data_IF_873495373972
#
_entry.id   IF_873495373972
#
_cell.length_a   1.000
_cell.length_b   1.000
_cell.length_c   1.000
_cell.angle_alpha   90.00
_cell.angle_beta   90.00
_cell.angle_gamma   90.00
#
_symmetry.space_group_name_H-M   'P 1'
#
loop_
_entity.id
_entity.type
_entity.pdbx_description
1 polymer ?
#
# COMPACT_ATOMS: atom_id res chain seq x y z
N UNK A 1 -0.21 -9.62 11.11
CA UNK A 1 -1.35 -10.01 10.26
C UNK A 1 -1.62 -9.17 9.05
N UNK A 2 -1.31 -8.27 8.37
CA UNK A 2 -1.61 -7.22 7.11
C UNK A 2 -0.31 -7.86 6.63
N UNK A 3 1.12 -7.77 7.16
CA UNK A 3 2.23 -8.24 6.92
C UNK A 3 2.15 -9.99 6.43
N UNK A 4 0.93 -10.50 7.24
CA UNK A 4 0.73 -12.12 7.24
C UNK A 4 -0.66 -12.17 6.07
N UNK A 5 -1.34 -11.06 5.75
CA UNK A 5 -2.50 -11.21 4.40
C UNK A 5 -1.28 -10.79 3.88
N UNK A 6 -0.72 -10.24 3.53
CA UNK A 6 0.26 -9.59 2.24
C UNK A 6 0.95 -11.48 2.29
N UNK A 7 2.03 -11.73 3.47
CA UNK A 7 2.38 -13.05 3.18
C UNK A 7 1.97 -14.21 3.27
N UNK A 8 0.76 -14.28 3.41
CA UNK A 8 -0.58 -15.59 3.20
C UNK A 8 -0.67 -15.28 1.76
N UNK A 9 -0.51 -14.09 1.43
CA UNK A 9 -1.35 -13.75 -0.44
C UNK A 9 0.29 -14.03 -0.88
N UNK A 10 1.06 -13.73 -0.51
CA UNK A 10 2.31 -14.11 -0.88
C UNK A 10 2.94 -15.72 -1.09
N UNK A 11 2.28 -16.14 0.07
CA UNK A 11 2.55 -17.56 0.71
C UNK A 11 1.70 -18.20 -0.33
N UNK A 12 0.59 -18.15 -0.36
CA UNK A 12 -0.23 -18.72 -1.61
C UNK A 12 0.23 -18.11 -2.74
N UNK A 13 0.77 -17.43 -3.05
CA UNK A 13 1.87 -17.31 -4.44
C UNK A 13 2.77 -17.97 -4.49
N UNK A 14 3.57 -18.02 -3.44
CA UNK A 14 4.61 -19.15 -3.59
C UNK A 14 4.35 -20.25 -3.45
N UNK A 15 3.23 -20.93 -2.79
CA UNK A 15 2.93 -22.77 -2.82
C UNK A 15 2.05 -22.73 -4.28
N UNK A 16 1.44 -21.61 -4.25
CA UNK A 16 0.80 -22.17 -5.87
C UNK A 16 1.96 -22.26 -7.09
N UNK A 17 3.12 -21.35 -7.00
CA UNK A 17 4.28 -21.24 -7.58
C UNK A 17 4.74 -22.63 -7.27
N UNK A 18 4.83 -23.82 -6.17
CA UNK A 18 5.51 -24.66 -5.96
C UNK A 18 4.92 -25.74 -6.04
N UNK A 19 3.75 -26.07 -5.70
CA UNK A 19 2.79 -27.41 -5.91
C UNK A 19 2.55 -27.72 -7.15
N UNK A 20 1.75 -26.34 -8.03
CA UNK A 20 1.71 -26.75 -9.55
C UNK A 20 3.11 -26.76 -10.37
N UNK A 21 3.26 -27.72 -11.52
CA UNK A 21 4.31 -27.13 -12.14
C UNK A 21 4.31 -26.31 -12.72
N UNK A 22 4.06 -25.37 -12.71
CA UNK A 22 4.26 -23.65 -13.53
C UNK A 22 5.22 -23.45 -14.02
N UNK A 23 6.08 -24.40 -15.30
CA UNK A 23 6.09 -24.10 -16.36
C UNK A 23 5.12 -23.69 -17.26
N UNK A 24 4.04 -23.95 -17.07
CA UNK A 24 2.54 -24.31 -17.75
C UNK A 24 1.68 -22.92 -17.73
N UNK A 25 1.96 -22.72 -16.21
CA UNK A 25 0.83 -21.68 -15.92
C UNK A 25 1.64 -20.51 -15.42
N UNK A 26 2.42 -19.71 -15.89
CA UNK A 26 2.45 -18.84 -15.13
C UNK A 26 1.41 -17.85 -15.01
N UNK A 27 1.15 -17.74 -13.31
CA UNK A 27 0.08 -16.69 -12.61
C UNK A 27 0.32 -15.93 -11.26
N UNK A 28 0.81 -14.62 -11.86
CA UNK A 28 1.18 -14.02 -11.14
C UNK A 28 -0.28 -13.37 -10.19
N UNK A 29 -0.64 -13.82 -9.19
CA UNK A 29 -1.60 -13.39 -7.91
C UNK A 29 -1.75 -11.81 -7.74
N UNK A 30 -1.80 -10.94 -8.22
CA UNK A 30 -1.57 -9.06 -8.04
C UNK A 30 -3.27 -9.00 -7.57
N UNK A 31 -3.26 -8.49 -6.00
CA UNK A 31 -4.81 -8.01 -5.16
C UNK A 31 -3.60 -6.49 -5.19
N UNK A 32 -3.65 -6.08 -6.21
CA UNK A 32 -4.11 -4.85 -6.35
C UNK A 32 -4.16 -4.23 -7.80
N UNK A 33 -4.72 -3.26 -9.15
CA UNK A 33 -4.68 -3.10 -10.12
C UNK A 33 -3.80 -1.80 -10.56
N UNK A 34 -2.41 -1.93 -9.58
CA UNK A 34 -1.65 -1.24 -9.76
C UNK A 34 -0.35 -2.26 -9.47
N UNK A 35 -0.32 -2.72 -11.00
CA UNK A 35 0.78 -3.49 -11.32
C UNK A 35 2.49 -2.69 -11.19
N UNK A 36 2.79 -3.46 -9.56
CA UNK A 36 3.68 -2.70 -9.11
C UNK A 36 3.77 -1.70 -8.23
N UNK A 37 4.56 -1.38 -7.47
CA UNK A 37 5.55 -0.22 -6.45
C UNK A 37 6.52 -0.22 -7.69
N UNK A 38 7.10 0.79 -7.70
CA UNK A 38 7.71 1.41 -8.95
C UNK A 38 9.38 0.48 -8.45
N UNK A 39 9.47 -0.45 -7.61
CA UNK A 39 10.64 -1.64 -7.44
C UNK A 39 10.52 -2.59 -8.33
N UNK A 40 9.07 -2.91 -8.63
CA UNK A 40 8.57 -4.54 -8.90
C UNK A 40 8.22 -4.05 -10.27
N UNK A 41 8.67 -2.69 -11.03
CA UNK A 41 8.06 -2.64 -12.63
C UNK A 41 8.82 -3.31 -13.34
N UNK A 42 10.11 -3.97 -13.16
CA UNK A 42 10.62 -5.01 -14.37
C UNK A 42 10.02 -6.13 -14.29
N UNK A 43 9.39 -6.38 -13.43
CA UNK A 43 8.24 -7.71 -13.35
C UNK A 43 7.20 -7.57 -14.57
N UNK A 44 6.76 -6.25 -14.57
CA UNK A 44 5.56 -5.86 -15.67
C UNK A 44 5.50 -6.73 -17.19
N UNK A 45 6.58 -7.37 -17.31
CA UNK A 45 6.34 -7.93 -18.83
C UNK A 45 5.91 -9.78 -18.41
N UNK A 46 6.84 -9.81 -17.22
CA UNK A 46 5.91 -11.59 -16.36
C UNK A 46 4.76 -11.52 -16.08
N UNK A 47 3.95 -10.45 -15.89
CA UNK A 47 2.40 -10.72 -15.83
C UNK A 47 1.75 -11.21 -16.76
N UNK A 48 1.41 -12.39 -16.54
CA UNK A 48 0.62 -12.90 -17.56
C UNK A 48 -1.14 -12.90 -17.31
N UNK A 49 -1.42 -12.76 -16.33
CA UNK A 49 -2.87 -12.24 -15.91
C UNK A 49 -3.27 -11.44 -14.58
N UNK A 50 -4.06 -10.96 -14.52
CA UNK A 50 -4.49 -10.37 -12.74
C UNK A 50 -5.52 -10.47 -12.53
N UNK A 51 -5.97 -10.98 -11.87
CA UNK A 51 -7.14 -10.62 -10.60
C UNK A 51 -7.40 -9.63 -9.20
N UNK A 52 -8.49 -8.58 -9.68
CA UNK A 52 -8.60 -7.77 -8.58
C UNK A 52 -9.61 -7.63 -8.13
N UNK A 53 -10.43 -6.91 -7.27
CA UNK A 53 -11.58 -6.41 -6.62
C UNK A 53 -11.46 -4.57 -6.80
N UNK A 54 -10.47 -4.00 -7.09
CA UNK A 54 -10.74 -2.83 -6.93
C UNK A 54 -10.76 -2.21 -8.22
N UNK A 55 -11.09 -0.90 -8.62
CA UNK A 55 -11.31 -0.24 -10.12
C UNK A 55 -10.00 -0.29 -10.59
N UNK A 56 -9.81 -0.19 -11.73
CA UNK A 56 -9.02 -0.30 -12.62
C UNK A 56 -8.41 0.97 -12.57
N UNK A 57 -7.49 1.23 -12.19
CA UNK A 57 -6.39 2.66 -12.45
C UNK A 57 -5.49 2.54 -13.81
N UNK A 58 -5.72 1.88 -14.47
CA UNK A 58 -4.77 1.49 -16.03
C UNK A 58 -5.62 1.18 -16.91
N UNK A 59 -5.30 1.33 -18.27
CA UNK A 59 -6.05 0.50 -19.77
C UNK A 59 -5.42 -0.84 -19.12
N UNK A 60 -6.56 -1.57 -19.71
CA UNK A 60 -5.83 -3.06 -20.25
C UNK A 60 -5.27 -3.32 -21.00
N UNK A 61 -3.98 -3.95 -20.83
CA UNK A 61 -2.93 -4.60 -22.32
C UNK A 61 -3.84 -5.96 -22.53
N UNK A 62 -3.54 -6.11 -24.00
CA UNK A 62 -3.82 -7.46 -24.57
C UNK A 62 -2.98 -8.71 -23.62
N UNK A 63 -2.06 -8.46 -23.95
CA UNK A 63 -0.53 -9.26 -23.41
C UNK A 63 -1.44 -9.91 -21.89
N UNK A 64 -1.97 -8.96 -21.31
CA UNK A 64 -2.15 -9.00 -19.73
C UNK A 64 -3.87 -9.45 -19.16
N UNK A 65 -4.67 -10.78 -19.63
CA UNK A 65 -6.48 -10.54 -19.27
C UNK A 65 -6.11 -10.33 -17.87
N UNK A 66 -7.11 -9.25 -17.85
CA UNK A 66 -7.33 -8.51 -16.42
C UNK A 66 -9.02 -8.82 -15.92
N UNK A 67 -8.90 -9.67 -14.72
CA UNK A 67 -10.54 -9.81 -14.40
C UNK A 67 -10.77 -9.15 -12.95
N UNK A 68 -11.62 -8.31 -13.42
CA UNK A 68 -12.22 -7.20 -11.89
C UNK A 68 -13.62 -7.61 -11.57
N UNK A 69 -13.77 -7.77 -10.63
CA UNK A 69 -15.18 -8.05 -10.21
C UNK A 69 -15.77 -7.22 -8.64
N UNK A 70 -16.33 -6.32 -8.53
CA UNK A 70 -16.17 -5.59 -7.30
C UNK A 70 -16.63 -6.25 -6.16
N UNK A 71 -16.05 -7.44 -5.56
CA UNK A 71 -16.35 -8.23 -5.04
C UNK A 71 -15.52 -7.74 -3.04
N UNK A 72 -16.21 -8.64 -2.17
CA UNK A 72 -15.46 -8.04 -0.67
C UNK A 72 -14.12 -8.18 -0.76
N UNK A 73 -13.86 -9.39 -1.04
CA UNK A 73 -12.10 -9.85 -1.07
C UNK A 73 -11.62 -10.40 -2.41
N UNK A 74 -10.79 -10.22 -2.85
CA UNK A 74 -10.04 -10.53 -3.40
C UNK A 74 -9.46 -12.24 -3.76
N UNK A 75 -9.42 -12.48 -2.67
CA UNK A 75 -9.29 -14.67 -2.03
C UNK A 75 -10.59 -14.82 -2.63
N UNK A 76 -11.62 -14.66 -3.26
CA UNK A 76 -13.36 -14.67 -3.25
C UNK A 76 -12.63 -15.36 -4.88
N UNK A 77 -12.74 -14.09 -5.58
CA UNK A 77 -12.35 -14.40 -7.30
C UNK A 77 -11.09 -15.54 -7.35
N UNK A 78 -10.05 -15.40 -6.45
CA UNK A 78 -8.73 -16.62 -6.68
C UNK A 78 -9.58 -18.09 -6.32
N UNK A 79 -10.70 -18.21 -5.13
CA UNK A 79 -10.99 -19.36 -4.77
C UNK A 79 -12.38 -19.87 -6.24
N UNK A 80 -12.67 -19.12 -6.53
CA UNK A 80 -13.62 -19.23 -7.63
C UNK A 80 -12.92 -20.07 -8.97
N UNK A 81 -11.65 -19.22 -9.20
CA UNK A 81 -10.73 -19.36 -10.24
C UNK A 81 -10.11 -20.85 -9.85
N UNK A 82 -9.65 -21.36 -8.66
CA UNK A 82 -9.14 -22.41 -8.56
C UNK A 82 -10.17 -23.55 -8.76
N UNK A 83 -11.23 -23.59 -8.33
CA UNK A 83 -12.48 -24.52 -8.05
C UNK A 83 -12.74 -24.81 -9.98
N UNK A 84 -12.75 -23.55 -10.38
CA UNK A 84 -13.14 -24.00 -12.00
C UNK A 84 -12.25 -24.67 -12.82
N UNK A 85 -10.58 -23.82 -12.52
CA UNK A 85 -9.29 -24.57 -13.77
C UNK A 85 -8.38 -25.68 -12.84
N UNK A 86 -8.13 -25.80 -11.57
CA UNK A 86 -7.96 -26.39 -10.83
C UNK A 86 -8.01 -26.92 -9.72
N UNK A 87 -9.01 -27.57 -9.25
CA UNK A 87 -9.91 -28.21 -8.39
C UNK A 87 -8.96 -28.80 -6.73
N UNK A 88 -8.03 -29.44 -7.67
CA UNK A 88 -6.96 -30.19 -7.11
C UNK A 88 -6.07 -29.70 -6.19
N UNK A 89 -5.73 -28.18 -6.80
CA UNK A 89 -5.15 -27.24 -5.38
C UNK A 89 -5.77 -27.23 -4.59
N UNK A 90 -7.01 -26.68 -4.37
CA UNK A 90 -7.31 -26.49 -3.07
C UNK A 90 -7.55 -28.05 -2.38
N UNK A 91 -6.49 -27.96 -1.38
CA UNK A 91 -6.18 -28.28 0.16
C UNK A 91 -7.01 -27.81 0.94
N UNK A 92 -6.70 -29.07 2.32
CA UNK A 92 -7.07 -28.30 3.60
C UNK A 92 -6.11 -26.99 3.82
N UNK A 93 -5.24 -26.54 3.73
CA UNK A 93 -4.51 -25.27 4.26
C UNK A 93 -4.66 -24.25 3.35
N UNK A 94 -4.67 -24.60 1.96
CA UNK A 94 -5.04 -23.81 0.82
C UNK A 94 -6.33 -23.09 1.23
N UNK A 95 -7.17 -23.74 1.62
CA UNK A 95 -8.83 -23.48 1.65
C UNK A 95 -8.82 -22.68 2.98
N UNK A 96 -8.20 -23.06 4.20
CA UNK A 96 -8.18 -22.52 5.16
C UNK A 96 -7.77 -20.95 4.86
N UNK A 97 -6.27 -20.68 4.06
CA UNK A 97 -5.87 -19.11 4.08
C UNK A 97 -7.21 -18.27 3.10
N UNK A 98 -7.62 -19.39 2.14
CA UNK A 98 -8.24 -18.55 0.97
C UNK A 98 -9.78 -17.77 2.11
N UNK A 99 -10.26 -19.01 3.26
CA UNK A 99 -11.82 -18.86 3.83
C UNK A 99 -10.93 -17.84 4.70
N UNK A 100 -9.68 -17.69 5.14
CA UNK A 100 -9.48 -16.16 6.48
C UNK A 100 -9.51 -15.13 5.62
N UNK A 101 -9.33 -15.44 4.73
CA UNK A 101 -8.97 -14.11 4.03
C UNK A 101 -10.46 -13.19 3.45
N UNK A 102 -11.31 -14.41 2.97
CA UNK A 102 -12.33 -13.59 2.65
C UNK A 102 -13.16 -13.58 3.84
N UNK A 103 -13.27 -14.19 4.84
CA UNK A 103 -13.67 -13.79 6.22
C UNK A 103 -13.42 -12.44 7.02
N UNK A 104 -12.16 -12.55 6.78
CA UNK A 104 -12.11 -11.33 7.54
C UNK A 104 -12.28 -10.17 6.33
N UNK A 105 -11.67 -9.66 5.31
CA UNK A 105 -12.62 -8.73 4.50
C UNK A 105 -13.36 -8.13 4.24
N UNK A 106 -14.51 -9.49 4.21
CA UNK A 106 -16.18 -9.18 4.43
C UNK A 106 -16.38 -8.91 5.82
N UNK A 107 -15.56 -9.03 6.77
CA UNK A 107 -16.16 -8.66 8.14
C UNK A 107 -17.38 -9.85 8.58
N UNK A 108 -16.36 -10.90 8.55
CA UNK A 108 -17.70 -11.93 9.07
C UNK A 108 -19.41 -12.23 8.02
N UNK A 109 -18.79 -11.59 6.95
CA UNK A 109 -19.82 -11.93 5.78
C UNK A 109 -21.02 -10.72 6.74
N UNK A 110 -20.98 -10.09 7.41
CA UNK A 110 -21.78 -8.89 8.16
C UNK A 110 -22.51 -7.81 6.85
N UNK A 111 -23.59 -8.20 6.37
CA UNK A 111 -24.29 -6.56 5.53
C UNK A 111 -24.10 -5.79 5.86
N UNK A 112 -23.97 -5.10 6.82
CA UNK A 112 -24.04 -3.70 7.52
C UNK A 112 -22.74 -3.06 7.54
N UNK A 113 -21.75 -4.21 7.17
CA UNK A 113 -20.44 -3.49 7.33
C UNK A 113 -20.29 -2.95 5.61
N UNK A 114 -20.89 -3.01 4.95
CA UNK A 114 -21.39 -2.74 3.53
C UNK A 114 -19.83 -3.11 2.30
N UNK A 115 -19.93 -4.38 2.66
CA UNK A 115 -17.93 -5.06 1.95
C UNK A 115 -18.74 -6.12 1.39
N UNK A 116 -19.74 -6.73 2.05
CA UNK A 116 -19.67 -8.33 1.35
C UNK A 116 -20.75 -8.12 0.34
N UNK A 117 -20.44 -9.41 -0.50
CA UNK A 117 -21.36 -9.50 -1.91
C UNK A 117 -21.84 -11.13 -1.91
N UNK A 118 -22.59 -11.07 -2.73
CA UNK A 118 -23.47 -12.70 -2.43
C UNK A 118 -22.45 -13.47 -3.30
N UNK A 119 -21.46 -13.67 -4.19
CA UNK A 119 -20.48 -14.02 -4.40
C UNK A 119 -19.35 -14.44 -3.41
N UNK A 120 -19.08 -13.33 -2.48
CA UNK A 120 -18.65 -13.93 -1.41
C UNK A 120 -18.60 -14.69 -0.73
N UNK A 121 -20.30 -14.86 0.35
CA UNK A 121 -21.34 -15.87 0.87
C UNK A 121 -21.26 -17.05 -0.39
N UNK A 122 -21.48 -17.14 -1.32
CA UNK A 122 -21.37 -18.14 -1.83
C UNK A 122 -19.84 -19.10 -1.80
N UNK A 123 -19.39 -18.53 -1.87
CA UNK A 123 -17.42 -18.80 -2.04
C UNK A 123 -17.52 -19.47 -0.64
N UNK A 124 -17.38 -19.17 0.55
CA UNK A 124 -17.51 -19.42 1.63
C UNK A 124 -18.05 -19.87 2.07
N UNK A 125 -19.35 -20.43 1.42
CA UNK A 125 -20.27 -22.00 1.73
C UNK A 125 -20.00 -22.95 0.92
N UNK A 126 -19.32 -23.14 0.15
CA UNK A 126 -18.49 -23.69 -0.94
C UNK A 126 -17.27 -24.39 -0.28
N UNK A 127 -16.43 -23.14 0.50
CA UNK A 127 -15.43 -23.57 1.04
C UNK A 127 -15.67 -24.50 2.34
N UNK A 128 -16.65 -23.96 3.12
CA UNK A 128 -17.10 -24.75 3.98
C UNK A 128 -17.66 -26.09 4.26
N UNK A 129 -18.58 -26.46 3.03
CA UNK A 129 -19.22 -27.51 2.21
C UNK A 129 -17.79 -28.30 2.16
N UNK A 130 -17.00 -28.38 1.33
CA UNK A 130 -15.65 -29.14 0.57
C UNK A 130 -15.01 -29.55 1.65
N UNK A 131 -14.60 -28.63 2.97
CA UNK A 131 -13.76 -28.68 3.63
C UNK A 131 -14.56 -28.91 5.19
N UNK A 132 -15.41 -29.66 5.77
CA UNK A 132 -15.27 -29.60 6.57
C UNK A 132 -14.84 -29.80 8.42
N UNK A 133 -13.29 -29.55 7.79
CA UNK A 133 -12.46 -29.34 9.53
C UNK A 133 -12.16 -27.78 9.57
N UNK A 134 -12.37 -26.86 8.10
CA UNK A 134 -12.33 -25.57 8.68
C UNK A 134 -13.13 -25.47 10.07
N UNK A 135 -12.49 -23.95 10.56
CA UNK A 135 -12.86 -23.74 11.98
C UNK A 135 -14.03 -23.23 11.88
N UNK A 136 -14.73 -22.89 12.99
CA UNK A 136 -16.31 -22.07 12.62
C UNK A 136 -15.90 -19.92 12.50
N UNK A 137 -16.83 -19.96 12.05
CA UNK A 137 -16.26 -18.40 11.27
C UNK A 137 -16.30 -17.31 11.95
N UNK A 138 -17.60 -17.36 13.44
CA UNK A 138 -17.44 -16.46 14.34
C UNK A 138 -16.20 -16.63 15.13
N UNK A 139 -15.65 -17.75 15.83
CA UNK A 139 -14.51 -17.53 15.99
C UNK A 139 -13.45 -17.70 15.61
N UNK A 140 -13.15 -18.11 14.46
CA UNK A 140 -11.88 -17.76 13.36
C UNK A 140 -11.81 -16.19 13.08
N UNK A 141 -13.04 -15.56 12.71
CA UNK A 141 -12.97 -14.22 12.51
C UNK A 141 -12.54 -13.45 13.99
N UNK A 142 -12.99 -14.00 15.04
CA UNK A 142 -12.41 -12.93 16.31
C UNK A 142 -10.61 -13.14 16.14
N UNK A 143 -10.30 -14.48 16.25
CA UNK A 143 -9.59 -14.72 16.35
C UNK A 143 -8.33 -13.87 15.18
N UNK A 144 -8.60 -13.83 13.70
CA UNK A 144 -8.18 -13.06 12.68
C UNK A 144 -8.16 -11.52 13.46
N UNK A 145 -9.33 -11.01 13.47
CA UNK A 145 -9.78 -9.78 14.31
C UNK A 145 -8.25 -9.36 15.34
N UNK A 146 -8.31 -10.30 16.35
CA UNK A 146 -7.27 -10.07 17.67
C UNK A 146 -6.02 -10.08 16.88
N UNK A 147 -5.55 -11.02 16.22
CA UNK A 147 -3.85 -10.76 15.57
C UNK A 147 -3.90 -9.50 14.21
N UNK A 148 -5.18 -9.34 13.86
CA UNK A 148 -4.75 -7.47 13.17
C UNK A 148 -4.44 -6.82 13.94
N UNK A 149 -5.21 -6.47 15.21
CA UNK A 149 -5.17 -5.40 15.58
C UNK A 149 -3.85 -5.57 17.08
N UNK A 150 -3.61 -6.86 16.89
CA UNK A 150 -1.97 -6.89 18.09
C UNK A 150 -1.03 -6.57 17.48
N UNK A 151 -0.54 -5.45 17.99
CA UNK A 151 0.90 -4.80 17.81
C UNK A 151 1.76 -4.90 18.85
N UNK A 152 1.55 -5.27 20.11
CA UNK A 152 2.17 -5.23 21.36
C UNK A 152 3.88 -5.67 21.34
N UNK A 153 3.92 -7.08 19.98
CA UNK A 153 5.36 -7.45 19.90
C UNK A 153 6.02 -6.48 18.75
N UNK A 154 5.03 -5.61 18.31
CA UNK A 154 6.30 -4.83 17.23
C UNK A 154 6.97 -4.02 17.48
N UNK A 155 7.87 -3.41 17.19
CA UNK A 155 8.99 -2.25 16.84
C UNK A 155 8.47 -1.07 16.54
N UNK A 156 8.64 0.12 16.60
CA UNK A 156 7.77 1.32 15.80
C UNK A 156 8.10 1.33 14.57
N UNK A 157 9.44 0.76 13.85
CA UNK A 157 9.34 0.71 12.22
C UNK A 157 8.63 -0.38 12.14
N UNK A 158 8.74 -1.52 12.52
CA UNK A 158 7.68 -2.51 12.18
C UNK A 158 5.92 -1.95 12.19
N UNK A 159 5.82 -1.08 13.53
CA UNK A 159 4.44 -1.08 13.07
C UNK A 159 3.95 0.67 12.02
N UNK A 160 4.96 0.88 11.70
CA UNK A 160 4.90 1.79 10.57
C UNK A 160 5.03 0.97 9.08
N UNK A 161 5.85 -0.01 9.12
CA UNK A 161 5.49 -0.74 7.87
C UNK A 161 4.62 -1.81 7.70
N UNK A 162 3.72 -1.96 8.72
CA UNK A 162 2.73 -3.00 8.73
C UNK A 162 1.41 -2.74 8.19
N UNK A 163 1.27 -1.66 7.90
CA UNK A 163 0.12 -1.21 7.08
C UNK A 163 0.16 0.37 6.28
N UNK A 164 1.72 0.46 5.70
CA UNK A 164 2.38 1.41 5.07
C UNK A 164 1.97 1.89 3.50
N UNK A 165 1.66 2.97 2.77
CA UNK A 165 1.91 3.07 1.43
C UNK A 165 2.82 4.43 0.98
N UNK A 166 3.13 4.01 0.29
CA UNK A 166 4.19 5.16 -0.11
C UNK A 166 3.57 6.19 -1.54
N UNK A 167 4.16 7.60 -1.17
CA UNK A 167 3.39 8.27 -2.33
C UNK A 167 4.80 9.43 -2.72
N UNK A 168 4.91 9.92 -3.43
CA UNK A 168 6.06 10.68 -4.06
C UNK A 168 5.73 11.74 -5.32
N UNK A 169 5.83 12.87 -5.03
CA UNK A 169 5.90 14.12 -6.32
C UNK A 169 7.14 15.09 -6.08
N UNK A 170 7.59 15.06 -7.71
CA UNK A 170 9.07 15.71 -7.02
C UNK A 170 10.18 15.56 -6.16
N UNK A 171 11.09 16.39 -5.55
CA UNK A 171 11.57 16.16 -4.64
C UNK A 171 10.90 15.12 -3.19
N UNK A 172 9.64 14.83 -3.15
CA UNK A 172 9.02 14.65 -1.76
C UNK A 172 8.75 13.14 -1.81
N UNK A 173 9.17 12.74 -0.75
CA UNK A 173 9.06 11.35 -0.78
C UNK A 173 8.14 11.04 1.03
N UNK A 174 6.96 10.62 0.93
CA UNK A 174 6.50 10.53 2.09
C UNK A 174 6.15 8.88 2.16
N UNK A 175 5.54 8.47 3.42
CA UNK A 175 5.00 7.34 4.02
C UNK A 175 3.96 7.08 4.90
N UNK A 176 2.45 6.57 4.34
CA UNK A 176 1.16 6.64 4.44
C UNK A 176 0.76 5.49 5.91
N UNK A 177 0.76 5.28 7.35
CA UNK A 177 1.27 4.03 7.88
C UNK A 177 -0.05 4.43 8.28
N UNK A 178 -0.75 3.23 8.38
CA UNK A 178 -2.21 2.73 9.55
C UNK A 178 -1.77 2.13 10.99
N UNK A 179 -1.61 2.54 11.97
CA UNK A 179 -1.43 1.80 13.09
C UNK A 179 -2.44 1.72 14.05
N UNK A 180 -2.70 0.67 14.65
CA UNK A 180 -3.65 -0.37 15.38
C UNK A 180 -3.15 -0.20 16.81
N UNK A 181 -3.86 1.58 17.41
CA UNK A 181 -3.37 2.15 18.78
C UNK A 181 -4.20 3.01 18.45
N UNK A 182 -3.90 3.48 20.04
CA UNK A 182 -4.38 4.88 19.88
C UNK A 182 -3.01 5.98 19.99
N UNK A 183 -3.72 7.19 19.22
CA UNK A 183 -2.19 7.82 19.25
C UNK A 183 -1.63 8.56 20.69
N UNK A 184 -2.11 8.40 21.17
CA UNK A 184 -1.45 9.06 22.55
C UNK A 184 -0.91 8.00 23.04
N UNK A 185 -1.22 6.45 22.99
CA UNK A 185 -0.11 5.32 23.21
C UNK A 185 1.23 5.32 22.25
N UNK A 186 0.63 5.66 21.18
CA UNK A 186 1.63 5.62 20.03
C UNK A 186 2.90 6.48 20.31
N UNK A 187 2.33 8.03 20.44
CA UNK A 187 3.55 8.71 20.99
C UNK A 187 4.12 8.75 22.39
N UNK A 188 3.49 8.10 23.09
CA UNK A 188 4.42 7.36 24.22
C UNK A 188 5.52 6.61 24.42
N UNK A 189 5.48 6.05 23.18
CA UNK A 189 6.36 5.17 22.63
C UNK A 189 7.84 5.24 23.41
N UNK A 190 8.86 4.64 23.90
CA UNK A 190 9.88 4.95 24.16
C UNK A 190 10.90 5.06 23.10
N UNK A 191 11.87 5.92 22.62
CA UNK A 191 11.92 6.03 21.45
C UNK A 191 11.71 6.42 20.54
N UNK A 192 10.60 6.99 20.38
CA UNK A 192 9.77 7.46 19.51
C UNK A 192 10.19 8.19 18.45
N UNK A 193 10.74 9.18 18.97
CA UNK A 193 11.23 10.41 18.28
C UNK A 193 12.27 10.29 17.38
N UNK A 194 13.00 9.39 17.75
CA UNK A 194 14.56 8.77 17.40
C UNK A 194 13.96 7.56 15.95
N UNK A 195 12.91 7.04 16.65
CA UNK A 195 12.76 5.73 15.66
C UNK A 195 11.81 6.28 14.35
N UNK A 196 11.54 7.42 14.31
CA UNK A 196 10.72 8.51 13.38
C UNK A 196 11.88 8.76 12.33
N UNK A 197 12.56 9.96 13.19
CA UNK A 197 14.02 10.16 12.53
C UNK A 197 14.82 9.05 11.46
N UNK A 198 15.23 8.05 12.06
CA UNK A 198 15.69 6.41 12.01
C UNK A 198 14.81 6.29 10.43
N UNK A 199 13.77 5.76 10.68
CA UNK A 199 12.75 5.29 9.86
C UNK A 199 13.02 5.86 8.55
N UNK A 200 12.28 7.46 8.60
CA UNK A 200 12.70 8.43 7.16
C UNK A 200 13.92 7.81 6.73
N UNK A 201 15.17 8.49 7.65
CA UNK A 201 16.20 8.17 6.83
C UNK A 201 16.70 6.73 6.27
N UNK A 202 16.15 5.53 6.75
CA UNK A 202 16.55 4.53 6.17
C UNK A 202 15.63 4.10 5.12
N UNK A 203 14.80 4.46 4.73
CA UNK A 203 13.44 4.08 4.46
C UNK A 203 13.42 5.48 3.17
N UNK A 204 14.15 6.49 2.97
CA UNK A 204 14.13 7.64 2.05
C UNK A 204 13.04 8.22 2.13
N UNK A 205 12.14 8.77 3.18
CA UNK A 205 11.37 9.49 3.58
C UNK A 205 11.68 10.72 3.89
N UNK A 206 10.49 11.58 3.07
CA UNK A 206 11.03 13.42 3.92
C UNK A 206 9.67 13.47 4.97
N UNK A 207 8.92 12.55 5.40
CA UNK A 207 7.70 13.11 6.25
C UNK A 207 6.81 11.49 6.05
N UNK A 208 6.12 11.58 7.72
CA UNK A 208 5.10 10.07 7.83
C UNK A 208 3.70 10.76 7.80
N UNK A 209 2.90 10.18 7.69
CA UNK A 209 1.53 10.64 8.02
C UNK A 209 0.93 9.21 8.83
N UNK A 210 1.24 9.00 10.18
CA UNK A 210 0.76 8.17 10.71
C UNK A 210 -0.30 8.75 11.32
N UNK A 211 -1.52 7.35 10.40
CA UNK A 211 -3.29 7.33 10.65
C UNK A 211 -3.16 6.38 11.97
N UNK A 212 -4.08 6.64 13.33
CA UNK A 212 -4.25 5.43 13.92
C UNK A 212 -6.01 4.99 13.84
N UNK A 213 -5.80 3.68 13.84
CA UNK A 213 -7.59 2.99 14.28
C UNK A 213 -7.24 2.03 15.86
N UNK A 214 -8.51 2.40 16.11
CA UNK A 214 -8.64 1.63 17.47
C UNK A 214 -10.41 1.65 17.70
N UNK A 215 -10.99 1.19 18.60
CA UNK A 215 -12.26 0.79 18.87
C UNK A 215 -12.63 1.14 20.11
N UNK A 216 -13.52 1.74 20.61
CA UNK A 216 -14.28 1.82 21.74
C UNK A 216 -15.21 0.88 22.15
N UNK A 217 -15.63 1.17 23.79
CA UNK A 217 -16.04 -0.31 24.22
C UNK A 217 -17.32 -0.74 23.37
N UNK A 218 -18.22 0.54 22.62
CA UNK A 218 -18.92 0.14 22.08
C UNK A 218 -18.80 -0.43 20.54
N UNK A 219 -17.18 -0.85 19.88
CA UNK A 219 -16.84 -1.50 19.13
C UNK A 219 -16.89 -0.57 17.74
N UNK A 220 -17.31 0.78 18.18
CA UNK A 220 -17.15 1.76 17.24
C UNK A 220 -15.58 2.42 16.40
N UNK A 221 -15.48 2.60 15.37
CA UNK A 221 -14.14 3.05 14.99
C UNK A 221 -13.34 4.58 15.27
N UNK A 222 -12.66 4.72 16.31
CA UNK A 222 -12.30 6.33 16.11
C UNK A 222 -10.60 5.96 15.46
N UNK A 223 -10.45 7.22 14.76
CA UNK A 223 -9.09 7.51 14.28
C UNK A 223 -8.45 9.09 14.23
N UNK A 224 -7.25 8.64 14.86
CA UNK A 224 -6.48 9.98 14.70
C UNK A 224 -5.25 10.06 13.81
N UNK A 225 -4.49 11.21 13.54
CA UNK A 225 -3.67 11.55 12.74
C UNK A 225 -2.60 12.06 13.55
N UNK A 226 -1.26 11.88 13.38
CA UNK A 226 0.03 12.51 13.40
C UNK A 226 0.49 12.80 11.96
N UNK A 227 1.50 14.04 11.70
CA UNK A 227 2.56 14.16 10.63
C UNK A 227 3.76 14.15 11.18
N UNK A 228 4.77 13.77 11.21
CA UNK A 228 5.85 13.78 11.19
C UNK A 228 6.76 14.40 9.98
N UNK A 229 7.97 15.05 10.65
CA UNK A 229 8.61 15.29 9.47
C UNK A 229 9.90 16.06 10.19
N UNK A 230 11.66 16.29 9.59
CA UNK A 230 12.87 16.27 10.68
C UNK A 230 12.25 18.14 9.64
N UNK A 231 11.83 18.79 8.38
CA UNK A 231 11.45 19.82 7.87
C UNK A 231 10.34 20.16 8.29
N UNK A 232 9.87 21.50 9.16
CA UNK A 232 9.31 22.09 9.71
C UNK A 232 8.16 22.58 8.57
N UNK A 233 9.25 22.95 7.36
CA UNK A 233 7.88 23.32 6.13
C UNK A 233 7.11 21.90 5.58
N UNK A 234 7.78 20.88 5.30
CA UNK A 234 6.97 20.05 5.06
C UNK A 234 5.89 19.26 5.70
N UNK A 235 6.34 19.37 7.42
CA UNK A 235 5.52 19.27 8.51
C UNK A 235 4.44 20.18 8.17
N UNK A 236 4.24 21.58 7.91
CA UNK A 236 3.44 22.54 8.20
C UNK A 236 2.32 22.76 6.72
N UNK A 237 3.28 22.37 5.74
CA UNK A 237 2.18 21.94 4.51
C UNK A 237 1.78 21.45 4.11
N UNK A 238 1.80 19.76 5.04
CA UNK A 238 0.98 18.71 4.91
C UNK A 238 -0.34 18.55 5.66
N UNK A 239 0.42 19.71 6.97
CA UNK A 239 -0.66 18.88 8.30
C UNK A 239 -1.68 20.30 7.48
N UNK A 240 -1.56 21.41 6.79
CA UNK A 240 -2.66 22.43 6.51
C UNK A 240 -3.50 21.82 4.99
N UNK A 241 -2.47 21.16 4.23
CA UNK A 241 -3.11 20.34 3.14
C UNK A 241 -4.18 19.28 3.78
N UNK A 242 -4.07 18.75 4.79
CA UNK A 242 -4.87 17.64 5.16
C UNK A 242 -6.10 18.55 5.92
N UNK A 243 -5.52 19.61 6.78
CA UNK A 243 -7.09 20.19 7.32
C UNK A 243 -7.61 20.80 6.38
N UNK A 244 -7.25 21.32 5.06
CA UNK A 244 -8.03 22.06 4.31
C UNK A 244 -8.99 21.24 2.82
N UNK A 245 -8.71 20.19 3.14
CA UNK A 245 -9.23 19.08 2.34
C UNK A 245 -10.25 19.41 2.25
N UNK A 246 -11.39 19.60 1.20
CA UNK A 246 -12.41 19.94 1.05
C UNK A 246 -13.28 18.47 0.60
N UNK A 247 -13.11 17.89 -0.14
CA UNK A 247 -13.12 16.89 -0.95
C UNK A 247 -12.61 15.60 -0.14
N UNK A 248 -13.23 15.03 0.42
CA UNK A 248 -13.04 13.84 1.67
C UNK A 248 -12.54 14.55 3.06
N UNK A 249 -13.26 15.20 3.27
CA UNK A 249 -12.84 16.02 4.46
C UNK A 249 -12.69 15.26 5.92
N UNK A 250 -11.48 15.56 6.41
CA UNK A 250 -11.00 14.44 7.62
C UNK A 250 -11.82 14.69 8.77
N UNK A 251 -12.40 16.39 9.32
CA UNK A 251 -12.53 16.95 9.89
C UNK A 251 -11.30 16.84 11.44
N UNK A 252 -10.53 17.87 10.89
CA UNK A 252 -9.49 17.46 11.62
C UNK A 252 -9.36 18.46 12.68
N UNK A 253 -9.00 18.05 14.20
CA UNK A 253 -8.81 19.15 15.14
C UNK A 253 -7.41 18.75 15.79
N UNK A 254 -6.40 20.00 15.97
CA UNK A 254 -5.53 19.95 16.55
C UNK A 254 -5.35 18.87 18.32
N UNK A 255 -4.28 18.32 18.64
CA UNK A 255 -4.21 17.68 19.60
C UNK A 255 -2.83 18.35 20.18
N UNK A 256 -2.42 18.24 21.83
CA UNK A 256 -1.15 18.17 22.22
C UNK A 256 0.00 16.84 21.48
N UNK A 257 0.74 17.13 21.33
CA UNK A 257 2.09 16.15 21.04
C UNK A 257 3.07 16.71 22.17
N UNK A 258 3.84 15.79 21.91
CA UNK A 258 5.42 15.86 23.52
C UNK A 258 6.42 16.25 22.59
N UNK A 259 6.21 15.96 21.08
CA UNK A 259 7.05 16.49 20.34
C UNK A 259 7.15 17.47 19.45
N UNK A 260 8.20 18.15 19.24
CA UNK A 260 7.95 19.23 18.23
C UNK A 260 8.14 19.72 16.93
N UNK A 261 8.68 18.04 16.59
CA UNK A 261 8.05 17.87 15.14
C UNK A 261 7.22 16.91 14.60
N UNK A 262 6.38 16.51 15.87
CA UNK A 262 5.10 15.80 15.41
C UNK A 262 3.94 16.52 15.54
N UNK A 263 3.46 17.01 14.45
CA UNK A 263 1.97 17.37 14.57
C UNK A 263 0.44 16.86 14.54
N UNK A 264 -0.24 16.95 15.35
CA UNK A 264 -0.88 15.46 15.69
C UNK A 264 -2.44 15.92 15.65
N UNK A 265 -4.14 15.51 15.87
CA UNK A 265 -4.60 15.41 15.18
C UNK A 265 -5.93 14.59 15.47
N UNK A 266 -7.15 15.04 15.82
CA UNK A 266 -8.57 13.84 16.00
C UNK A 266 -8.85 14.05 14.83
N UNK A 267 -9.24 13.22 14.52
CA UNK A 267 -9.90 12.69 12.83
C UNK A 267 -11.86 12.61 13.28
N UNK A 268 -12.45 13.81 12.81
CA UNK A 268 -13.89 13.91 13.41
C UNK A 268 -14.53 12.57 12.40
N UNK A 269 -14.29 12.72 11.53
CA UNK A 269 -14.50 11.79 10.17
C UNK A 269 -13.75 10.06 10.05
N UNK A 270 -14.28 9.64 11.29
CA UNK A 270 -13.92 8.28 11.43
C UNK A 270 -13.98 7.91 10.31
N UNK A 271 -14.66 7.43 9.63
CA UNK A 271 -15.03 7.05 8.00
C UNK A 271 -13.83 7.11 7.10
N UNK A 272 -13.45 8.08 7.14
CA UNK A 272 -11.97 8.40 6.19
C UNK A 272 -10.60 7.49 6.80
N UNK A 273 -10.30 6.44 5.97
CA UNK A 273 -9.28 5.40 6.16
C UNK A 273 -8.17 6.13 5.37
N UNK A 274 -7.13 5.69 5.42
CA UNK A 274 -6.08 6.01 4.16
C UNK A 274 -6.51 5.84 2.40
N UNK A 275 -7.47 5.41 2.67
CA UNK A 275 -8.03 5.20 1.04
C UNK A 275 -8.68 6.62 0.80
N UNK A 276 -9.14 7.48 1.72
CA UNK A 276 -9.82 9.09 1.58
C UNK A 276 -8.65 10.00 2.01
N UNK A 277 -7.57 9.11 2.69
CA UNK A 277 -6.35 10.22 2.78
C UNK A 277 -5.22 10.58 1.67
N UNK A 278 -4.82 9.24 0.79
CA UNK A 278 -4.02 9.57 -0.31
C UNK A 278 -4.46 9.93 -1.37
N UNK A 279 -5.76 10.09 -1.79
CA UNK A 279 -6.02 11.40 -3.06
C UNK A 279 -5.83 13.07 -2.25
N UNK A 280 -6.40 13.32 -0.98
CA UNK A 280 -5.67 14.71 -0.82
C UNK A 280 -4.20 14.56 -0.78
N UNK A 281 -3.24 13.34 -0.11
CA UNK A 281 -1.77 13.65 -0.62
C UNK A 281 -1.64 14.05 -1.40
N UNK A 282 -2.20 12.99 -2.67
CA UNK A 282 -1.89 12.93 -3.79
C UNK A 282 -2.23 14.84 -5.23
N UNK A 283 -3.23 14.59 -4.30
CA UNK A 283 -3.52 16.13 -4.83
C UNK A 283 -2.64 17.39 -4.04
N UNK A 284 -1.82 16.93 -3.13
CA UNK A 284 -1.15 18.24 -2.36
C UNK A 284 0.21 17.57 -3.03
N UNK A 285 0.89 16.82 -3.56
CA UNK A 285 2.38 16.34 -4.15
C UNK A 285 2.13 16.88 -6.15
N UNK A 286 0.92 17.15 -6.17
CA UNK A 286 0.49 17.68 -7.86
C UNK A 286 1.10 19.24 -7.84
N UNK A 287 0.31 19.86 -6.43
CA UNK A 287 -0.04 21.16 -6.50
C UNK A 287 1.46 21.98 -6.16
N UNK A 288 2.53 20.82 -5.31
CA UNK A 288 3.38 21.37 -5.20
C UNK A 288 4.70 21.14 -6.10
N UNK A 289 4.76 20.10 -7.14
CA UNK A 289 5.37 19.73 -8.16
C UNK A 289 5.09 21.18 -9.16
N UNK A 290 3.40 21.53 -9.57
CA UNK A 290 3.30 22.94 -10.40
C UNK A 290 4.01 24.11 -9.63
N UNK A 291 4.10 24.25 -8.47
CA UNK A 291 4.63 25.28 -8.05
C UNK A 291 5.98 25.35 -8.11
N UNK A 292 6.79 24.08 -8.12
CA UNK A 292 8.25 24.51 -8.36
C UNK A 292 8.54 24.48 -9.70
N UNK A 293 7.75 24.00 -10.96
CA UNK A 293 7.92 23.94 -11.89
C UNK A 293 7.71 26.02 -12.33
N UNK A 294 6.63 26.35 -11.71
CA UNK A 294 6.01 27.78 -11.92
C UNK A 294 6.79 28.72 -11.79
N UNK A 295 8.21 28.25 -10.60
CA UNK A 295 9.58 28.85 -9.98
C UNK A 295 10.65 28.78 -10.77
N UNK A 296 10.91 27.55 -11.38
CA UNK A 296 11.96 27.55 -12.08
C UNK A 296 12.18 28.26 -13.77
N UNK A 297 10.71 28.71 -14.21
CA UNK A 297 11.00 29.21 -15.22
C UNK A 297 10.90 30.88 -15.19
N UNK A 298 10.83 31.28 -14.20
CA UNK A 298 10.92 32.87 -13.95
C UNK A 298 12.70 32.85 -13.80
N UNK A 299 13.62 32.13 -13.75
CA UNK A 299 14.97 32.31 -13.64
C UNK A 299 15.45 31.82 -14.76
N UNK A 300 14.84 31.82 -16.20
CA UNK A 300 15.63 31.64 -17.90
C UNK A 300 14.97 32.44 -18.66
N UNK A 301 14.50 34.14 -17.84
CA UNK A 301 13.93 34.92 -18.74
C UNK A 301 14.86 36.49 -18.21
N UNK A 302 15.56 36.83 -17.76
CA UNK A 302 16.15 37.59 -17.01
C UNK A 302 17.66 37.68 -18.01
N UNK A 303 17.87 37.92 -19.03
CA UNK A 303 18.96 38.53 -19.51
C UNK A 303 18.45 38.61 -21.54
N UNK A 304 17.82 39.67 -21.86
CA UNK A 304 19.05 40.70 -22.59
C UNK A 304 18.48 42.36 -22.36
N UNK A 305 19.16 43.35 -22.61
CA UNK A 305 18.71 44.41 -22.36
C UNK A 305 18.64 45.12 -23.88
N UNK A 306 18.17 46.09 -24.01
CA UNK A 306 18.14 46.81 -25.12
C UNK A 306 18.92 47.31 -26.36
N UNK A 307 18.46 47.30 -27.63
CA UNK A 307 19.21 48.01 -28.80
C UNK A 307 18.46 47.63 -29.90
N UNK A 308 18.39 49.26 -30.59
CA UNK A 308 17.60 49.69 -31.71
C UNK A 308 18.15 48.79 -32.99
N UNK A 309 17.71 48.81 -34.43
CA UNK A 309 17.89 49.34 -35.73
C UNK A 309 18.03 48.38 -36.64
N UNK A 310 17.25 48.23 -38.05
CA UNK A 310 17.54 48.65 -39.13
C UNK A 310 17.96 47.30 -39.97
N UNK A 311 17.15 47.73 -41.42
CA UNK A 311 16.61 46.79 -42.38
C UNK A 311 18.04 46.52 -43.27
N UNK A 312 18.41 45.18 -44.23
CA UNK A 312 18.51 45.08 -45.19
C UNK A 312 18.32 44.13 -46.26
N UNK A 313 18.17 43.77 -47.15
CA UNK A 313 18.27 43.00 -47.99
C UNK A 313 19.42 42.79 -48.50
N UNK A 314 20.00 40.99 -49.31
CA UNK A 314 20.87 40.87 -50.43
C UNK A 314 21.11 39.87 -50.36
N UNK A 315 20.98 38.88 -51.21
CA UNK A 315 21.30 37.50 -52.11
C UNK A 315 22.56 37.04 -51.86
N UNK A 316 22.84 35.72 -51.55
CA UNK A 316 23.70 34.92 -52.77
C UNK A 316 24.15 33.59 -52.11
N UNK A 317 23.95 32.58 -53.17
CA UNK A 317 24.58 31.04 -52.83
C UNK A 317 25.35 31.01 -53.95
N UNK A 318 26.12 30.19 -54.69
CA UNK A 318 25.98 28.56 -54.32
C UNK A 318 27.74 27.95 -54.13
N UNK A 319 27.44 26.62 -53.93
CA UNK A 319 28.40 25.67 -53.65
C UNK A 319 29.43 25.07 -52.39
N UNK A 320 29.63 23.88 -52.55
CA UNK A 320 28.92 22.63 -52.31
C UNK A 320 29.85 21.94 -51.30
N UNK A 321 29.47 20.42 -51.25
CA UNK A 321 29.84 19.73 -50.55
C UNK A 321 29.18 18.60 -48.93
N UNK A 322 28.83 18.27 -49.19
CA UNK A 322 28.10 17.72 -47.94
C UNK A 322 29.12 16.50 -46.90
N UNK A 323 28.41 16.35 -45.56
CA UNK A 323 28.61 14.88 -44.91
C UNK A 323 27.66 15.12 -43.99
N UNK A 324 27.36 13.75 -43.48
CA UNK A 324 26.29 13.58 -42.77
C UNK A 324 26.12 13.83 -41.57
N UNK A 325 24.42 13.94 -40.62
CA UNK A 325 24.02 13.90 -39.69
C UNK A 325 25.09 13.14 -38.91
N UNK A 326 25.52 13.91 -37.42
CA UNK A 326 25.23 13.19 -36.38
C UNK A 326 25.26 14.19 -35.22
N UNK A 327 24.60 14.25 -34.29
CA UNK A 327 24.13 15.02 -33.16
C UNK A 327 25.06 14.63 -32.07
N UNK A 328 25.98 15.17 -31.85
CA UNK A 328 26.85 14.84 -30.54
C UNK A 328 26.06 15.20 -29.39
N UNK A 329 25.33 14.89 -28.70
CA UNK A 329 25.23 14.71 -27.18
C UNK A 329 26.48 14.62 -26.06
N UNK A 330 26.56 15.44 -25.22
CA UNK A 330 27.30 14.99 -24.50
C UNK A 330 26.60 13.80 -23.20
N UNK A 331 27.59 13.48 -23.02
CA UNK A 331 27.83 11.74 -22.27
C UNK A 331 27.02 12.41 -20.39
N UNK A 332 26.17 11.65 -20.33
CA UNK A 332 25.63 11.73 -18.90
C UNK A 332 26.51 11.29 -18.33
N UNK A 333 26.76 11.80 -16.76
CA UNK A 333 27.33 11.25 -15.84
C UNK A 333 26.98 10.39 -14.95
N UNK A 334 27.63 9.10 -15.11
CA UNK A 334 27.17 7.97 -14.29
C UNK A 334 28.04 8.50 -12.94
N UNK A 335 26.66 8.31 -11.76
CA UNK A 335 27.34 8.18 -10.49
C UNK A 335 26.35 7.08 -9.77
N UNK A 336 26.95 6.25 -9.45
CA UNK A 336 27.14 5.17 -8.23
C UNK A 336 25.76 4.40 -8.11
N UNK A 337 25.74 3.03 -8.77
CA UNK A 337 25.37 1.86 -7.72
C UNK A 337 25.28 1.91 -6.39
N UNK A 338 24.18 2.66 -5.99
CA UNK A 338 24.18 2.35 -4.41
C UNK A 338 23.78 1.13 -4.41
N UNK A 339 24.10 0.02 -4.14
CA UNK A 339 23.27 -1.03 -3.47
C UNK A 339 22.88 -0.81 -1.88
N UNK A 340 21.38 -1.43 -2.15
CA UNK A 340 20.93 -1.32 -0.49
C UNK A 340 19.82 -0.78 -1.20
N UNK A 341 18.76 -1.65 -1.81
CA UNK A 341 17.24 -2.24 -1.92
C UNK A 341 16.67 -2.48 -0.36
N UNK A 342 15.90 -1.59 0.07
CA UNK A 342 15.34 -2.01 1.75
C UNK A 342 14.59 -3.47 1.74
N UNK A 343 15.05 -3.77 0.80
CA UNK A 343 14.66 -5.75 0.53
C UNK A 343 15.48 -6.58 0.70
N UNK A 344 16.98 -5.99 0.92
CA UNK A 344 18.62 -6.55 0.76
C UNK A 344 18.21 -7.46 2.16
N UNK A 345 17.86 -7.27 2.94
CA UNK A 345 17.89 -7.86 4.33
C UNK A 345 16.17 -8.74 4.11
N UNK A 346 15.69 -8.65 3.59
CA UNK A 346 14.41 -9.31 3.46
C UNK A 346 13.26 -9.10 4.39
N UNK A 347 12.01 -9.32 4.25
CA UNK A 347 10.78 -9.13 4.68
C UNK A 347 11.07 -10.86 6.07
N UNK A 348 10.67 -10.23 7.36
CA UNK A 348 11.08 -11.27 8.08
C UNK A 348 10.84 -12.86 7.92
N UNK A 349 11.70 -13.52 7.06
CA UNK A 349 11.50 -15.11 7.12
C UNK A 349 10.75 -15.75 7.67
N UNK A 350 9.75 -15.33 6.96
CA UNK A 350 7.87 -15.93 7.32
C UNK A 350 7.95 -17.00 6.62
N UNK A 351 8.42 -18.07 6.49
CA UNK A 351 7.75 -19.18 5.67
C UNK A 351 6.69 -19.71 5.31
N UNK A 352 6.17 -19.84 4.11
CA UNK A 352 5.18 -20.38 4.28
C UNK A 352 4.60 -21.11 5.29
N UNK A 353 5.16 -22.06 5.49
CA UNK A 353 4.75 -23.19 6.41
C UNK A 353 4.90 -22.35 7.45
N UNK A 354 5.60 -21.74 8.36
CA UNK A 354 5.30 -20.70 9.30
C UNK A 354 3.91 -19.85 9.60
N UNK A 355 3.35 -19.69 8.51
CA UNK A 355 1.96 -18.64 8.15
C UNK A 355 0.71 -19.91 8.10
N UNK A 356 0.99 -21.08 7.78
CA UNK A 356 0.02 -22.25 7.92
C UNK A 356 -0.26 -22.59 8.84
N UNK A 357 1.20 -22.81 10.29
CA UNK A 357 0.98 -23.21 10.98
C UNK A 357 0.74 -22.40 12.40
N UNK A 358 0.80 -21.10 11.86
CA UNK A 358 0.03 -19.62 13.30
C UNK A 358 -1.36 -19.78 12.70
N UNK A 359 -2.02 -19.82 11.10
CA UNK A 359 -3.17 -20.03 10.92
C UNK A 359 -3.98 -21.23 11.88
N UNK A 360 -3.50 -22.33 11.41
CA UNK A 360 -3.71 -23.70 12.03
C UNK A 360 -3.51 -23.16 13.69
N UNK A 361 -2.69 -22.89 13.87
CA UNK A 361 -2.76 -22.73 15.50
C UNK A 361 -3.86 -21.49 15.68
N UNK A 362 -4.01 -20.35 15.28
CA UNK A 362 -5.51 -20.00 15.58
C UNK A 362 -6.81 -20.74 15.24
N UNK A 363 -6.86 -21.63 13.95
CA UNK A 363 -8.14 -22.63 13.96
C UNK A 363 -7.96 -23.14 15.91
N UNK A 364 -6.67 -24.06 16.24
CA UNK A 364 -6.68 -25.09 16.81
C UNK A 364 -7.07 -24.50 18.14
N UNK A 365 -6.85 -23.42 18.53
CA UNK A 365 -7.32 -22.69 19.82
C UNK A 365 -8.32 -23.32 20.63
N UNK A 366 -9.26 -23.80 20.22
CA UNK A 366 -10.29 -24.58 20.49
C UNK A 366 -10.53 -25.62 21.88
N UNK A 367 -8.87 -26.51 22.27
CA UNK A 367 -9.31 -27.19 22.93
C UNK A 367 -8.59 -27.21 24.51
N UNK A 368 -8.86 -25.70 24.61
CA UNK A 368 -8.39 -25.11 26.35
C UNK A 368 -9.37 -24.64 27.20
N UNK A 369 -10.99 -25.14 27.28
CA UNK A 369 -11.52 -24.35 27.72
C UNK A 369 -11.11 -25.45 29.32
N UNK A 370 -11.09 -25.37 30.44
CA UNK A 370 -10.67 -25.56 31.62
C UNK A 370 -12.26 -26.10 31.67
N UNK A 371 -12.92 -27.46 32.24
CA UNK A 371 -13.98 -28.41 32.08
C UNK A 371 -13.86 -27.73 33.55
N UNK A 372 -15.26 -27.14 34.07
CA UNK A 372 -15.57 -26.25 35.68
C UNK A 372 -15.86 -28.04 36.11
N UNK A 373 -15.50 -28.18 37.21
CA UNK A 373 -16.09 -29.17 38.65
C UNK A 373 -16.95 -27.91 39.22
#
# INVERSE_FOLDING_TARGET
MEAYLRSCRDALKVRLCSEVNIRKFGQFFYNKSVLFCSADSELEDAVVEVIDHHLLQRPTSPSCPVTVEPVGSCATLVTERIAQKAPEVLDQQVAQLLYGAIILDCVNMAPEAGKVTPKDSQYVVFLEKRFPKLPQRGAFFQSLQNAKFDVSGLSTEQMLLKDMKAASGGDLNLAVSVIYMTLEAFLQRRGLQQDLCEFCHNHNYNLVVAMTISFNDNKEPFRQLAVYSSSTVYREEMSKALEKAKNNSLDLKPMSSSYPDVKAFLQGNTLASRKKVMPIITDFLKEREKKAYQCGNIEDLDLDDDSNQDQSESQQCPEDAGIEDDTHVPPTPMNSLVEGCPLDNGLPKISPEVLVEKVSKMASMEDTSPEGQ
#
